data_IF_248416073044
#
_entry.id   IF_248416073044
#
_cell.length_a   1.000
_cell.length_b   1.000
_cell.length_c   1.000
_cell.angle_alpha   90.00
_cell.angle_beta   90.00
_cell.angle_gamma   90.00
#
_symmetry.space_group_name_H-M   'P 1'
#
loop_
_entity.id
_entity.type
_entity.pdbx_description
1 polymer ?
#
# COMPACT_ATOMS: atom_id res chain seq x y z
N UNK A 1 0.36 11.91 -15.56
CA UNK A 1 -1.24 11.65 -14.97
C UNK A 1 -1.44 11.98 -14.00
N UNK A 2 -1.28 12.40 -13.23
CA UNK A 2 -1.16 12.99 -11.53
C UNK A 2 -1.39 14.43 -11.48
N UNK A 3 -0.17 15.08 -12.35
CA UNK A 3 0.15 16.31 -12.17
C UNK A 3 -1.00 17.43 -13.43
N UNK A 4 -1.40 16.07 -14.16
CA UNK A 4 -1.96 16.77 -15.01
C UNK A 4 -4.00 16.58 -15.52
N UNK A 5 -3.99 15.83 -14.04
CA UNK A 5 -5.50 15.92 -13.91
C UNK A 5 -5.96 16.56 -12.43
N UNK A 6 -7.08 16.98 -12.25
CA UNK A 6 -8.16 18.29 -11.29
C UNK A 6 -8.16 16.96 -10.07
N UNK A 7 -7.01 17.60 -8.84
CA UNK A 7 -7.13 16.82 -7.97
C UNK A 7 -8.30 16.30 -7.25
N UNK A 8 -9.52 17.27 -7.03
CA UNK A 8 -10.91 17.20 -6.86
C UNK A 8 -11.67 15.91 -7.62
N UNK A 9 -11.73 16.03 -9.01
CA UNK A 9 -12.13 15.17 -9.74
C UNK A 9 -11.56 13.46 -9.77
N UNK A 10 -10.37 13.54 -9.88
CA UNK A 10 -9.61 12.38 -10.19
C UNK A 10 -8.85 11.85 -9.09
N UNK A 11 -9.19 10.75 -8.81
CA UNK A 11 -8.34 10.17 -7.68
C UNK A 11 -7.64 8.88 -7.61
N UNK A 12 -6.60 8.33 -7.36
CA UNK A 12 -5.65 7.25 -7.80
C UNK A 12 -6.19 5.95 -7.03
N UNK A 13 -5.83 4.65 -7.25
CA UNK A 13 -5.79 3.66 -6.34
C UNK A 13 -4.13 3.23 -6.64
N UNK A 14 -3.63 3.47 -5.35
CA UNK A 14 -2.11 3.05 -5.30
C UNK A 14 -1.75 1.45 -4.90
N UNK A 15 -1.03 0.97 -5.63
CA UNK A 15 -0.49 -0.32 -5.38
C UNK A 15 1.01 0.03 -4.56
N UNK A 16 1.13 -0.34 -3.19
CA UNK A 16 2.07 -0.18 -2.68
C UNK A 16 3.42 -1.42 -3.19
N UNK A 17 2.98 -2.18 -3.33
CA UNK A 17 4.28 -3.53 -3.73
C UNK A 17 4.67 -2.61 -5.07
N UNK A 18 3.88 -2.44 -6.14
CA UNK A 18 4.44 -1.76 -7.05
C UNK A 18 5.44 -0.86 -7.47
N UNK A 19 4.53 0.06 -6.14
CA UNK A 19 5.65 1.09 -6.09
C UNK A 19 6.84 1.11 -5.57
N UNK A 20 6.95 0.17 -4.63
CA UNK A 20 8.40 -0.02 -3.88
C UNK A 20 9.00 -1.13 -4.73
N UNK A 21 8.71 -1.81 -5.69
CA UNK A 21 9.58 -2.85 -6.82
C UNK A 21 9.95 -1.82 -7.76
N UNK A 22 8.93 -1.18 -8.26
CA UNK A 22 9.53 -0.11 -9.19
C UNK A 22 10.48 0.80 -8.78
N UNK A 23 11.31 0.71 -7.58
CA UNK A 23 12.18 1.76 -7.10
C UNK A 23 11.70 2.91 -6.30
N UNK A 24 10.82 3.33 -6.44
CA UNK A 24 10.11 4.56 -5.76
C UNK A 24 9.66 4.35 -4.55
N UNK A 25 9.46 5.64 -3.66
CA UNK A 25 8.83 5.97 -2.36
C UNK A 25 7.11 6.06 -2.34
N UNK A 26 6.49 5.47 -1.69
CA UNK A 26 5.09 5.99 -1.21
C UNK A 26 5.13 7.01 -1.14
N UNK A 27 5.84 7.22 0.23
CA UNK A 27 5.64 8.34 1.23
C UNK A 27 6.01 9.68 0.41
N UNK A 28 6.98 9.82 -1.09
CA UNK A 28 6.90 10.40 -1.69
C UNK A 28 6.08 11.11 -2.67
N UNK A 29 5.12 10.23 -3.14
CA UNK A 29 4.03 10.04 -3.85
C UNK A 29 2.78 10.83 -2.66
N UNK A 30 2.69 10.56 -1.52
CA UNK A 30 1.65 11.42 -0.75
C UNK A 30 2.27 12.75 -0.40
N UNK A 31 3.35 12.88 0.05
CA UNK A 31 3.79 14.59 -0.30
C UNK A 31 3.28 15.20 -1.32
N UNK A 32 3.59 14.81 -2.28
CA UNK A 32 3.70 15.98 -3.58
C UNK A 32 2.11 15.75 -4.15
N UNK A 33 1.52 15.21 -3.49
CA UNK A 33 0.06 14.56 -4.27
C UNK A 33 -1.01 14.16 -3.12
N UNK A 34 -1.30 14.71 -2.12
CA UNK A 34 -1.76 14.77 -0.77
C UNK A 34 -3.41 14.76 -1.18
N UNK A 35 -4.17 13.49 -0.87
CA UNK A 35 -5.06 13.20 -0.66
C UNK A 35 -5.85 12.81 -2.19
N UNK A 36 -4.75 12.06 -2.79
CA UNK A 36 -5.15 11.77 -4.34
C UNK A 36 -5.06 10.35 -4.19
N UNK A 37 -5.30 9.51 -2.74
CA UNK A 37 -4.63 8.17 -2.57
C UNK A 37 -6.22 7.34 -1.78
N UNK A 38 -7.12 7.82 -2.22
CA UNK A 38 -8.83 7.10 -1.16
C UNK A 38 -8.32 5.79 -1.03
N UNK A 39 -7.45 4.62 -1.84
CA UNK A 39 -7.53 2.93 -2.25
C UNK A 39 -5.86 3.05 -2.22
N UNK A 40 -5.97 2.01 -1.27
CA UNK A 40 -4.43 1.03 -1.51
C UNK A 40 -4.25 -0.04 -1.56
N UNK A 41 -3.82 -0.93 -2.52
CA UNK A 41 -3.92 -2.16 -2.48
C UNK A 41 -2.00 -2.75 -1.45
N UNK A 42 -2.55 -3.12 -0.60
CA UNK A 42 -1.13 -3.83 0.21
C UNK A 42 -0.63 -4.83 0.05
N UNK A 43 -0.02 -5.29 -0.22
CA UNK A 43 1.04 -6.12 -0.78
C UNK A 43 2.44 -5.83 -0.28
N UNK A 44 3.35 -6.80 0.55
CA UNK A 44 4.75 -6.80 0.75
C UNK A 44 5.60 -7.25 0.01
N UNK A 45 6.90 -7.50 0.26
CA UNK A 45 7.80 -7.54 -0.46
C UNK A 45 9.13 -7.89 0.01
N UNK A 46 9.92 -8.99 -0.35
CA UNK A 46 10.98 -9.31 0.13
C UNK A 46 12.10 -8.57 -0.46
N UNK A 47 13.58 -8.65 0.20
CA UNK A 47 14.54 -8.14 0.17
C UNK A 47 14.89 -8.42 -1.66
N UNK A 48 14.66 -9.76 -1.96
CA UNK A 48 14.99 -10.17 -3.40
C UNK A 48 13.76 -9.80 -4.15
N UNK A 49 12.83 -9.13 -3.82
CA UNK A 49 11.92 -8.78 -4.85
C UNK A 49 10.40 -9.74 -5.15
N UNK A 50 10.38 -10.39 -4.10
CA UNK A 50 8.92 -11.85 -4.11
C UNK A 50 8.15 -11.16 -3.33
N UNK A 51 7.14 -11.33 -3.99
CA UNK A 51 5.64 -10.86 -3.29
C UNK A 51 5.34 -11.54 -1.92
N UNK A 52 4.91 -11.27 -0.59
CA UNK A 52 4.76 -12.16 0.79
C UNK A 52 3.25 -11.35 0.84
N UNK A 53 3.18 -11.95 2.30
CA UNK A 53 2.12 -11.49 3.00
C UNK A 53 2.28 -10.36 3.20
N UNK A 54 1.22 -9.83 4.20
CA UNK A 54 1.66 -8.13 4.26
C UNK A 54 2.02 -8.24 5.94
N UNK A 55 3.59 -7.86 6.34
CA UNK A 55 4.11 -7.98 7.54
C UNK A 55 4.96 -8.84 7.55
N UNK A 56 5.40 -9.71 6.50
CA UNK A 56 5.74 -10.66 6.04
C UNK A 56 7.55 -10.27 5.05
N UNK A 57 7.20 -8.92 5.06
CA UNK A 57 8.32 -8.96 4.08
C UNK A 57 9.10 -7.22 4.81
N UNK A 58 9.67 -6.45 3.71
CA UNK A 58 10.28 -4.97 4.25
C UNK A 58 9.18 -4.06 3.98
N UNK A 59 8.49 -3.47 3.94
CA UNK A 59 7.62 -2.75 3.62
C UNK A 59 7.07 -2.62 4.86
N UNK A 60 7.77 -0.96 5.87
CA UNK A 60 7.38 -0.32 6.89
C UNK A 60 5.79 0.15 6.68
N UNK A 61 5.21 -0.83 6.98
CA UNK A 61 3.62 -0.30 6.98
C UNK A 61 2.96 0.49 8.35
N UNK A 62 3.79 0.70 9.27
CA UNK A 62 3.51 1.48 10.25
C UNK A 62 3.29 2.91 9.99
N UNK A 63 4.46 3.21 8.77
CA UNK A 63 5.01 4.22 8.43
C UNK A 63 4.06 4.62 7.67
N UNK A 64 3.77 3.86 6.67
CA UNK A 64 2.92 4.27 5.99
C UNK A 64 1.39 4.70 5.99
N UNK A 65 0.61 4.07 7.19
CA UNK A 65 -0.72 4.62 7.70
C UNK A 65 -0.59 5.38 8.50
N UNK A 66 1.00 5.79 9.14
CA UNK A 66 0.72 7.15 9.84
C UNK A 66 0.44 8.53 8.85
N UNK A 67 0.67 8.15 7.61
CA UNK A 67 0.79 9.08 6.64
C UNK A 67 -0.94 8.68 6.04
N UNK A 68 -1.71 8.19 6.31
CA UNK A 68 -3.17 8.06 5.84
C UNK A 68 -3.40 8.99 5.64
N UNK A 69 -3.97 9.86 6.38
CA UNK A 69 -4.34 11.01 6.61
C UNK A 69 -3.91 12.19 5.46
N UNK A 70 -2.30 12.42 5.01
CA UNK A 70 -1.89 12.91 4.26
C UNK A 70 -2.59 12.36 2.84
N UNK A 71 -2.12 11.35 2.49
CA UNK A 71 -2.26 10.43 1.17
C UNK A 71 -4.01 10.63 0.78
N UNK A 72 -4.76 10.78 2.21
CA UNK A 72 -6.43 10.61 1.67
C UNK A 72 -6.79 9.22 1.76
N UNK A 73 -6.20 8.22 2.72
CA UNK A 73 -6.34 6.82 2.59
C UNK A 73 -7.84 6.47 3.44
N UNK A 74 -8.86 5.86 2.53
CA UNK A 74 -10.27 5.53 3.21
C UNK A 74 -10.46 3.74 3.22
N UNK A 75 -9.50 3.33 2.44
CA UNK A 75 -9.97 1.95 2.28
C UNK A 75 -8.45 1.09 1.30
N UNK A 76 -8.16 0.09 2.27
CA UNK A 76 -6.96 -0.89 2.08
C UNK A 76 -7.68 -2.31 1.65
N UNK A 77 -6.92 -2.60 0.32
CA UNK A 77 -7.34 -3.49 0.54
C UNK A 77 -5.82 -5.19 0.59
N UNK A 78 -6.29 -5.65 0.91
CA UNK A 78 -5.00 -6.73 0.86
C UNK A 78 -5.11 -7.82 0.16
N UNK A 79 -3.66 -7.96 -0.88
CA UNK A 79 -3.68 -8.67 -1.72
C UNK A 79 -2.38 -9.51 -1.74
N UNK A 80 -2.40 -10.62 -2.77
CA UNK A 80 -1.48 -11.33 -2.76
C UNK A 80 -1.74 -12.15 -4.39
N UNK A 81 -0.57 -11.40 -5.06
CA UNK A 81 -1.55 -12.30 -6.56
C UNK A 81 -1.11 -13.81 -7.21
N UNK A 82 -0.18 -14.50 -6.69
CA UNK A 82 -0.18 -15.79 -6.56
C UNK A 82 0.23 -16.22 -5.29
N UNK A 83 -0.61 -16.30 -4.32
CA UNK A 83 -0.94 -16.80 -3.03
C UNK A 83 -0.83 -18.68 -2.99
N UNK A 84 0.34 -18.67 -2.25
CA UNK A 84 0.01 -20.25 -2.26
C UNK A 84 -1.23 -21.03 -1.37
N UNK A 85 -1.74 -20.31 -0.23
CA UNK A 85 -2.79 -20.66 0.33
C UNK A 85 -3.63 -19.46 0.38
N UNK A 86 -4.67 -19.00 -0.63
CA UNK A 86 -5.39 -17.96 -0.94
C UNK A 86 -6.26 -17.48 0.51
N UNK A 87 -6.59 -18.24 1.19
CA UNK A 87 -7.46 -17.94 2.64
C UNK A 87 -6.44 -17.55 3.57
N UNK A 88 -5.62 -18.24 3.47
CA UNK A 88 -4.43 -18.58 4.95
C UNK A 88 -3.54 -17.08 4.92
N UNK A 89 -3.44 -17.07 3.79
CA UNK A 89 -2.80 -15.61 3.44
C UNK A 89 -3.23 -14.58 3.54
N UNK A 90 -4.40 -14.52 3.20
CA UNK A 90 -5.37 -13.50 3.08
C UNK A 90 -5.87 -13.00 4.82
N UNK A 91 -5.90 -14.22 5.39
CA UNK A 91 -5.88 -13.95 7.04
C UNK A 91 -4.74 -13.23 7.56
N UNK A 92 -3.42 -13.86 7.32
CA UNK A 92 -2.24 -13.50 7.66
C UNK A 92 -2.18 -11.95 7.74
N UNK A 93 -2.39 -11.32 6.26
CA UNK A 93 -2.13 -9.64 5.66
C UNK A 93 -3.01 -9.05 6.87
N UNK A 94 -4.21 -9.67 6.51
CA UNK A 94 -5.18 -8.71 7.41
C UNK A 94 -5.15 -8.82 9.07
N UNK A 95 -4.57 -9.59 9.57
CA UNK A 95 -4.51 -9.87 11.35
C UNK A 95 -3.58 -9.13 11.37
N UNK A 96 -2.39 -9.00 10.86
CA UNK A 96 -0.97 -8.29 10.80
C UNK A 96 -1.61 -6.65 10.60
N UNK A 97 -2.41 -6.05 10.07
CA UNK A 97 -2.84 -4.70 9.48
C UNK A 97 -3.92 -4.46 10.53
N UNK A 98 -4.37 -5.53 11.01
CA UNK A 98 -5.46 -5.11 11.86
C UNK A 98 -4.83 -5.06 13.50
N UNK A 99 -3.62 -5.67 13.57
CA UNK A 99 -3.13 -5.68 14.53
C UNK A 99 -1.76 -4.13 14.74
N UNK A 100 -1.94 -3.62 13.93
CA UNK A 100 -1.12 -2.43 13.56
C UNK A 100 -1.22 -1.34 14.86
N UNK A 101 -0.34 -0.75 15.14
CA UNK A 101 -0.95 0.52 16.19
C UNK A 101 0.20 1.32 15.53
N UNK A 102 -0.45 2.89 14.99
CA UNK A 102 0.21 3.95 14.49
C UNK A 102 -0.13 5.50 14.86
#
# INVERSE_FOLDING_TARGET
>A
MLAESDPTLVKMELDIFWIVKGGQDPLAYFARQPGRFPMVHAKDITKDGKMVDVGQGTIDWRTIFRHAEQAGIAYTFVEHDEPPSPIADSKTSYEFLHALTF
#
